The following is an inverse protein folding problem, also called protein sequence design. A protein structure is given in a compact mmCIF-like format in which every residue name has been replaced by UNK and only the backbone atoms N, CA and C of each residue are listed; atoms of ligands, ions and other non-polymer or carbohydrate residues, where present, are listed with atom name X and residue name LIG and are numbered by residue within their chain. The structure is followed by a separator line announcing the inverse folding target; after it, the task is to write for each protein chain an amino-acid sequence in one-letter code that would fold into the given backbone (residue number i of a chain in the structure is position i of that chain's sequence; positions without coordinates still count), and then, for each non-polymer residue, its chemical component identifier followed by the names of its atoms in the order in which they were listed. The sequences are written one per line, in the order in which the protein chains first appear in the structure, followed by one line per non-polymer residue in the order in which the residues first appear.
data_IF_758995232155
#
_entry.id   IF_758995232155
#
_cell.length_a   1.000
_cell.length_b   1.000
_cell.length_c   1.000
_cell.angle_alpha   90.00
_cell.angle_beta   90.00
_cell.angle_gamma   90.00
#
_symmetry.space_group_name_H-M   'P 1'
#
loop_
_entity.id
_entity.type
_entity.pdbx_description
1 polymer ?
#
# COMPACT_ATOMS: atom_id res chain seq x y z
N UNK A 1 3.52 -10.64 -20.47
CA UNK A 1 3.47 -9.09 -19.48
C UNK A 1 3.86 -8.27 -20.44
N UNK A 2 3.10 -6.96 -20.23
CA UNK A 2 4.07 -5.62 -20.52
C UNK A 2 4.83 -5.18 -20.03
N UNK A 3 6.15 -5.16 -20.19
CA UNK A 3 7.28 -5.08 -19.70
C UNK A 3 7.66 -3.78 -19.33
N UNK A 4 7.26 -3.45 -18.29
CA UNK A 4 7.90 -2.08 -17.81
C UNK A 4 9.15 -1.33 -18.09
N UNK A 5 9.44 -0.42 -18.27
CA UNK A 5 10.98 -0.02 -18.51
C UNK A 5 11.23 1.66 -17.57
N UNK A 6 12.30 1.72 -16.81
CA UNK A 6 12.61 3.16 -16.29
C UNK A 6 11.94 4.37 -17.01
N UNK A 7 11.40 5.28 -16.18
CA UNK A 7 10.43 6.53 -16.78
C UNK A 7 9.40 6.48 -17.70
N UNK A 8 8.92 4.84 -17.40
CA UNK A 8 7.49 4.72 -17.95
C UNK A 8 6.64 5.12 -16.60
N UNK A 9 5.23 5.92 -17.55
CA UNK A 9 4.37 6.52 -16.44
C UNK A 9 3.38 5.35 -16.44
N UNK A 10 2.98 5.00 -15.44
CA UNK A 10 1.65 4.13 -15.20
C UNK A 10 0.13 5.36 -14.57
N UNK A 11 0.17 5.59 -15.22
CA UNK A 11 -0.96 7.02 -14.22
C UNK A 11 0.18 7.76 -13.45
N UNK A 12 -0.10 8.26 -11.94
CA UNK A 12 0.27 8.55 -11.15
C UNK A 12 1.01 8.77 -10.62
N UNK A 13 2.02 7.34 -11.26
CA UNK A 13 3.09 6.78 -10.62
C UNK A 13 4.16 6.73 -11.68
N UNK A 14 5.51 7.14 -11.63
CA UNK A 14 6.49 7.06 -12.19
C UNK A 14 7.43 5.58 -12.00
N UNK A 15 7.42 4.75 -12.80
CA UNK A 15 8.99 3.78 -12.57
C UNK A 15 10.43 4.19 -12.92
N UNK A 16 10.95 4.27 -11.50
CA UNK A 16 12.05 5.06 -10.71
C UNK A 16 13.13 3.85 -11.06
N UNK A 17 12.73 2.58 -10.85
CA UNK A 17 13.98 1.53 -10.84
C UNK A 17 13.38 0.26 -11.55
N UNK A 18 13.90 -0.86 -12.12
CA UNK A 18 13.70 -2.12 -11.93
C UNK A 18 14.75 -2.97 -12.04
N UNK A 19 14.25 -3.86 -11.23
CA UNK A 19 16.02 -4.91 -10.71
C UNK A 19 15.47 -6.07 -10.86
N UNK A 20 16.22 -6.73 -11.86
CA UNK A 20 15.86 -7.83 -11.91
C UNK A 20 16.92 -8.98 -11.25
N UNK A 21 16.32 -9.49 -9.80
CA UNK A 21 17.50 -11.05 -9.78
C UNK A 21 17.21 -12.06 -10.13
N UNK A 22 17.64 -13.41 -9.98
CA UNK A 22 17.41 -14.76 -10.69
C UNK A 22 16.18 -15.31 -10.69
N UNK A 23 15.69 -14.40 -9.48
CA UNK A 23 14.48 -15.42 -8.53
C UNK A 23 13.17 -14.65 -8.51
N UNK A 24 13.26 -13.11 -8.92
CA UNK A 24 12.43 -12.23 -9.00
C UNK A 24 12.61 -10.63 -9.49
N UNK A 25 11.44 -10.28 -9.75
CA UNK A 25 11.51 -8.54 -10.27
C UNK A 25 11.36 -7.83 -9.69
N UNK A 26 11.98 -7.08 -8.84
CA UNK A 26 11.61 -5.52 -7.95
C UNK A 26 11.31 -4.11 -9.14
N UNK A 27 10.56 -3.49 -8.78
CA UNK A 27 9.66 -2.46 -9.41
C UNK A 27 9.72 -1.55 -8.54
N UNK A 28 10.09 -0.51 -8.14
CA UNK A 28 10.08 0.60 -7.54
C UNK A 28 9.50 1.98 -7.78
N UNK A 29 8.07 2.57 -7.55
CA UNK A 29 7.83 3.61 -8.32
C UNK A 29 7.73 4.53 -7.66
N UNK A 30 7.95 5.88 -8.10
CA UNK A 30 8.15 7.61 -7.76
C UNK A 30 6.61 7.71 -7.93
N UNK A 31 6.28 8.85 -6.84
CA UNK A 31 4.50 9.21 -7.10
C UNK A 31 3.83 8.70 -6.01
N UNK A 32 3.16 9.66 -5.60
CA UNK A 32 2.14 9.84 -4.10
C UNK A 32 0.89 8.74 -5.22
N UNK A 33 0.09 8.77 -4.24
CA UNK A 33 -1.33 7.93 -4.71
C UNK A 33 -2.01 8.91 -3.18
N UNK A 34 -2.31 10.19 -4.14
CA UNK A 34 -3.23 10.92 -2.81
C UNK A 34 -4.59 10.22 -3.25
N UNK A 35 -5.31 10.39 -1.73
CA UNK A 35 -6.21 10.20 -1.42
C UNK A 35 -6.93 8.67 -1.87
N UNK A 36 -5.89 7.52 -2.06
CA UNK A 36 -6.14 6.26 -1.50
C UNK A 36 -7.14 5.73 -0.12
N UNK A 37 -8.39 5.72 -0.08
CA UNK A 37 -8.94 5.56 0.83
C UNK A 37 -8.75 4.34 1.10
N UNK A 38 -8.17 3.48 2.43
CA UNK A 38 -8.45 1.95 2.99
C UNK A 38 -7.85 1.94 4.22
N UNK A 39 -7.71 0.87 4.97
CA UNK A 39 -7.61 0.98 6.14
C UNK A 39 -6.55 0.14 6.65
N UNK A 40 -5.39 0.22 7.22
CA UNK A 40 -4.22 -0.03 7.91
C UNK A 40 -4.82 -1.39 9.32
N UNK A 41 -3.96 -2.73 9.07
CA UNK A 41 -4.50 -3.48 10.10
C UNK A 41 -3.01 -3.51 10.49
N UNK A 42 -2.46 -3.28 11.68
CA UNK A 42 -1.48 -3.13 12.57
C UNK A 42 -0.82 -4.38 13.30
N UNK A 43 -1.83 -5.67 12.79
CA UNK A 43 -1.16 -7.21 13.18
C UNK A 43 -0.25 -7.72 11.97
N UNK A 44 -1.48 -7.48 10.99
CA UNK A 44 -0.54 -8.05 10.07
C UNK A 44 0.07 -7.31 8.70
N UNK A 45 0.08 -5.59 9.48
CA UNK A 45 1.44 -4.65 8.58
C UNK A 45 0.66 -4.51 7.06
N UNK A 46 -0.66 -5.04 7.03
CA UNK A 46 -1.37 -4.59 5.78
C UNK A 46 -2.08 -3.60 5.58
N UNK A 47 -1.99 -2.67 4.31
CA UNK A 47 -3.11 -1.54 4.12
C UNK A 47 -3.73 -2.23 3.09
N UNK A 48 -5.13 -2.46 3.29
CA UNK A 48 -6.42 -3.02 2.40
C UNK A 48 -6.92 -1.69 1.78
N UNK A 49 -7.28 -1.65 0.76
CA UNK A 49 -7.61 -0.33 -0.01
C UNK A 49 -9.06 -0.88 -1.00
N UNK A 50 -9.50 0.46 -1.30
CA UNK A 50 -10.81 -0.63 -2.20
C UNK A 50 -10.70 -0.68 -3.45
N UNK A 51 -10.61 -1.73 -4.34
CA UNK A 51 -10.43 -1.74 -5.63
C UNK A 51 -11.84 -1.55 -6.00
N UNK A 52 -11.68 -0.03 -7.74
CA UNK A 52 -13.07 0.06 -8.23
C UNK A 52 -13.89 -1.38 -8.30
N UNK A 53 -15.02 -1.25 -7.86
CA UNK A 53 -15.86 -2.54 -8.09
C UNK A 53 -15.88 -3.25 -6.43
N UNK A 54 -15.19 -3.14 -5.91
CA UNK A 54 -15.77 -4.26 -4.59
C UNK A 54 -16.12 -2.98 -3.31
N UNK A 55 -17.08 -3.73 -2.99
CA UNK A 55 -18.15 -3.05 -1.98
C UNK A 55 -17.28 -2.26 -0.62
N UNK A 56 -16.26 -3.87 -0.05
CA UNK A 56 -15.78 -3.69 1.10
C UNK A 56 -13.90 -4.08 1.22
N UNK A 57 -13.43 -3.31 2.12
CA UNK A 57 -11.88 -2.96 1.96
C UNK A 57 -11.10 -4.27 1.95
N UNK A 58 -11.80 -5.17 2.78
CA UNK A 58 -11.19 -6.32 3.35
C UNK A 58 -11.34 -7.70 2.02
N UNK A 59 -12.25 -7.62 0.99
CA UNK A 59 -12.17 -7.86 -0.30
C UNK A 59 -11.32 -7.34 -1.38
N UNK A 60 -10.62 -6.07 -0.92
CA UNK A 60 -9.66 -5.63 -1.95
C UNK A 60 -8.07 -6.04 -2.13
N UNK A 61 -7.36 -4.87 -2.76
CA UNK A 61 -6.11 -5.73 -2.52
C UNK A 61 -5.17 -5.04 -0.81
N UNK A 62 -4.52 -5.68 -0.89
CA UNK A 62 -3.63 -5.51 0.32
C UNK A 62 -2.19 -5.32 -0.23
N UNK A 63 -1.45 -4.45 0.62
CA UNK A 63 -0.31 -4.11 0.79
C UNK A 63 0.13 -4.33 1.70
N UNK A 64 1.59 -4.64 1.63
CA UNK A 64 2.47 -4.56 2.75
C UNK A 64 3.37 -3.46 2.81
N UNK A 65 2.90 -2.82 4.67
CA UNK A 65 3.65 -1.74 4.59
C UNK A 65 5.26 -1.92 5.61
N UNK A 66 6.06 -1.12 4.65
CA UNK A 66 7.60 -1.29 5.09
C UNK A 66 7.66 -0.35 5.74
N UNK A 67 7.02 0.92 6.40
CA UNK A 67 7.35 2.01 7.48
C UNK A 67 6.88 1.40 8.73
N UNK A 68 6.45 0.09 9.24
CA UNK A 68 5.65 -0.53 10.25
C UNK A 68 6.09 -0.22 11.34
N UNK A 69 7.30 0.13 11.85
CA UNK A 69 8.00 0.99 13.32
C UNK A 69 7.39 1.80 13.56
N UNK A 70 7.65 2.56 12.56
CA UNK A 70 7.03 3.94 12.58
C UNK A 70 5.97 4.39 13.03
N UNK A 71 5.00 3.32 12.32
CA UNK A 71 3.21 3.66 12.80
C UNK A 71 3.31 3.14 13.65
N UNK A 72 3.63 1.87 14.23
CA UNK A 72 3.12 1.76 15.63
C UNK A 72 3.87 2.57 16.46
N UNK A 73 4.97 3.52 16.55
CA UNK A 73 5.03 4.48 17.66
C UNK A 73 4.31 5.97 17.49
N UNK A 74 3.79 6.07 16.07
CA UNK A 74 3.02 7.37 15.94
C UNK A 74 1.62 7.13 16.67
N UNK A 75 0.87 5.66 16.57
CA UNK A 75 0.23 5.31 16.86
C UNK A 75 -0.19 5.04 18.48
N UNK A 76 1.36 5.10 19.26
CA UNK A 76 1.46 4.25 20.55
C UNK A 76 0.73 3.31 21.14
N UNK A 77 0.46 2.42 20.19
CA UNK A 77 0.39 1.53 20.66
C UNK A 77 -1.27 0.89 20.74
N UNK A 78 -2.33 2.30 20.11
CA UNK A 78 -3.49 2.53 19.75
C UNK A 78 -4.05 1.65 19.15
N UNK A 79 -4.72 0.46 18.86
CA UNK A 79 -5.62 -0.53 18.39
C UNK A 79 -6.92 0.11 17.87
N UNK A 80 -6.10 0.15 16.36
CA UNK A 80 -7.65 0.74 15.41
C UNK A 80 -7.56 0.81 14.53
N UNK A 81 -8.34 1.06 13.43
CA UNK A 81 -8.81 0.72 11.98
C UNK A 81 -7.99 2.79 11.38
N UNK A 82 -7.00 2.47 10.75
CA UNK A 82 -6.53 3.93 10.29
C UNK A 82 -6.71 3.92 8.70
N UNK A 83 -6.81 5.60 8.20
CA UNK A 83 -6.48 5.73 7.07
C UNK A 83 -5.03 6.07 6.51
N UNK A 84 -4.59 6.44 5.64
CA UNK A 84 -3.53 6.93 5.11
C UNK A 84 -3.18 7.32 3.81
N UNK A 85 -1.95 7.56 3.52
CA UNK A 85 -1.48 8.07 1.80
C UNK A 85 -0.26 7.18 1.87
N UNK A 86 -0.73 6.48 0.04
CA UNK A 86 0.37 5.65 0.08
C UNK A 86 1.53 6.28 -0.78
N UNK A 87 2.76 5.96 -0.70
CA UNK A 87 4.09 6.49 -1.14
C UNK A 87 5.36 5.21 -1.57
N UNK A 88 6.19 5.62 -1.96
CA UNK A 88 7.77 4.65 -2.50
C UNK A 88 7.03 3.13 -2.40
N UNK A 89 6.18 3.21 -3.69
CA UNK A 89 5.36 1.73 -4.16
C UNK A 89 6.25 1.13 -4.34
N UNK A 90 6.13 -0.11 -4.17
CA UNK A 90 7.23 -1.02 -4.83
C UNK A 90 6.55 -2.46 -4.85
N UNK A 91 6.75 -3.52 -6.48
CA UNK A 91 6.30 -4.51 -7.04
C UNK A 91 7.29 -5.45 -6.57
N UNK A 92 7.04 -6.56 -6.21
CA UNK A 92 8.38 -7.47 -6.90
C UNK A 92 7.19 -9.07 -7.21
N UNK A 93 7.95 -9.04 -8.12
CA UNK A 93 7.29 -10.38 -9.07
C UNK A 93 8.05 -11.83 -8.60
N UNK A 94 7.61 -12.91 -8.57
CA UNK A 94 8.62 -14.45 -7.94
C UNK A 94 7.20 -15.37 -9.25
N UNK A 95 7.68 -15.53 -10.23
CA UNK A 95 6.58 -16.77 -10.88
C UNK A 95 5.53 -15.93 -11.34
N UNK A 96 4.71 -16.66 -10.54
CA UNK A 96 3.05 -16.45 -10.60
C UNK A 96 2.69 -15.35 -9.56
N UNK A 97 3.59 -15.13 -8.38
CA UNK A 97 3.44 -14.39 -7.69
C UNK A 97 3.63 -12.83 -7.72
N UNK A 98 2.98 -11.99 -6.95
CA UNK A 98 3.51 -10.70 -7.28
C UNK A 98 3.23 -10.05 -5.65
N UNK A 99 4.11 -9.40 -4.95
CA UNK A 99 3.82 -8.56 -3.88
C UNK A 99 4.06 -7.02 -3.64
N UNK A 100 3.07 -6.63 -3.17
CA UNK A 100 2.81 -4.87 -3.32
C UNK A 100 3.48 -4.57 -1.94
N UNK A 101 4.12 -3.63 -2.22
CA UNK A 101 4.89 -2.92 -0.54
C UNK A 101 4.78 -1.35 -0.88
N UNK A 102 4.71 -0.95 0.42
CA UNK A 102 4.47 1.25 -0.03
C UNK A 102 4.64 1.44 1.60
N UNK A 103 5.08 2.56 1.52
CA UNK A 103 4.85 3.58 2.76
C UNK A 103 3.92 3.92 3.49
N UNK A 104 3.02 4.03 4.06
CA UNK A 104 2.13 4.42 4.64
C UNK A 104 2.29 5.71 5.56
N UNK A 105 1.74 7.19 4.90
CA UNK A 105 1.84 8.54 5.27
C UNK A 105 0.66 9.08 5.79
N UNK A 106 0.93 10.10 6.66
CA UNK A 106 -0.58 10.80 6.64
C UNK A 106 -1.52 10.01 7.71
N UNK A 107 -0.97 9.36 8.64
CA UNK A 107 -1.92 8.17 9.13
C UNK A 107 -2.86 9.07 9.98
N UNK A 108 -4.00 8.91 9.81
CA UNK A 108 -5.49 9.20 11.00
C UNK A 108 -6.04 7.79 11.45
N UNK A 109 -6.31 7.86 12.78
CA UNK A 109 -7.68 7.18 13.24
C UNK A 109 -8.56 7.62 12.68
N UNK A 110 -9.12 6.49 12.32
CA UNK A 110 -10.64 6.35 11.64
C UNK A 110 -11.94 5.93 13.39
N UNK A 111 -12.13 6.65 13.56
CA UNK A 111 -13.26 7.18 14.59
C UNK A 111 -13.97 6.41 14.04
N UNK A 112 -14.56 4.93 14.17
CA UNK A 112 -15.91 4.39 14.19
C UNK A 112 -16.67 5.48 14.55
N UNK A 113 -17.52 6.46 13.99
CA UNK A 113 -18.57 6.53 14.16
C UNK A 113 -19.54 5.67 14.80
N UNK A 114 -19.36 4.95 16.24
CA UNK A 114 -20.92 4.69 16.60
C UNK A 114 -21.86 5.45 16.53
N UNK A 115 -22.82 5.30 15.16
CA UNK A 115 -24.32 5.50 14.81
C UNK A 115 -24.87 4.66 15.77
N UNK A 116 -25.25 5.18 16.84
CA UNK A 116 -26.00 4.88 18.22
C UNK A 116 -27.65 4.73 17.25
N UNK A 117 -28.18 4.34 16.62
CA UNK A 117 -29.47 3.67 16.37
C UNK A 117 -30.04 2.39 17.20
#
# INVERSE_FOLDING_TARGET
MNRLDKGDKIGPLIVESVKKDNAATTFTFTGDLKNVKGFYDLQTGQFFYKQYGFKDFKNGKAILVKNQSQLNELLQGQNGKLTGTLSSIQVTTSGNNFTVQADLNNVQLMTEQLEKR
#
